data_IF_251285576525
#
_entry.id   IF_251285576525
#
_cell.length_a   1.000
_cell.length_b   1.000
_cell.length_c   1.000
_cell.angle_alpha   90.00
_cell.angle_beta   90.00
_cell.angle_gamma   90.00
#
_symmetry.space_group_name_H-M   'P 1'
#
loop_
_entity.id
_entity.type
_entity.pdbx_description
1 polymer ?
#
# COMPACT_ATOMS: atom_id res chain seq x y z
N UNK A 1 12.96 9.38 -15.95
CA UNK A 1 11.78 9.17 -16.23
C UNK A 1 11.21 10.83 -17.28
N UNK A 2 10.52 10.87 -18.16
CA UNK A 2 10.42 11.94 -18.79
C UNK A 2 9.10 12.69 -18.33
N UNK A 3 9.39 13.93 -17.62
CA UNK A 3 8.49 14.09 -16.64
C UNK A 3 7.83 15.43 -17.53
N UNK A 4 7.87 15.66 -18.67
CA UNK A 4 6.81 16.21 -19.41
C UNK A 4 5.70 15.40 -20.50
N UNK A 5 6.34 14.53 -20.97
CA UNK A 5 5.77 13.08 -21.32
C UNK A 5 4.86 12.78 -19.89
N UNK A 6 5.07 12.48 -18.75
CA UNK A 6 4.01 12.29 -17.73
C UNK A 6 3.15 13.02 -17.57
N UNK A 7 3.23 14.86 -17.66
CA UNK A 7 2.41 15.54 -17.72
C UNK A 7 1.35 15.83 -18.54
N UNK A 8 1.62 15.38 -20.43
CA UNK A 8 1.11 15.36 -21.05
C UNK A 8 0.04 13.98 -21.03
N UNK A 9 0.52 12.65 -20.49
CA UNK A 9 -0.41 11.41 -20.64
C UNK A 9 -1.34 11.73 -19.30
N UNK A 10 -0.95 12.32 -17.85
CA UNK A 10 -2.03 12.82 -17.23
C UNK A 10 -3.29 13.56 -17.54
N UNK A 11 -3.06 14.56 -18.41
CA UNK A 11 -3.74 15.69 -19.42
C UNK A 11 -4.91 14.84 -19.68
N UNK A 12 -4.20 13.90 -20.97
CA UNK A 12 -5.11 13.05 -21.66
C UNK A 12 -5.92 11.97 -20.67
N UNK A 13 -5.36 11.57 -19.99
CA UNK A 13 -6.19 10.65 -19.67
C UNK A 13 -7.21 11.57 -18.45
N UNK A 14 -7.17 12.71 -17.55
CA UNK A 14 -7.71 13.38 -17.50
C UNK A 14 -9.14 13.80 -18.54
N UNK A 15 -8.84 13.80 -19.88
CA UNK A 15 -9.85 14.01 -20.50
C UNK A 15 -10.76 12.65 -21.22
N UNK A 16 -9.84 11.30 -21.23
CA UNK A 16 -10.32 10.31 -21.50
C UNK A 16 -11.11 9.35 -20.40
N UNK A 17 -11.66 9.82 -19.54
CA UNK A 17 -12.40 9.35 -18.18
C UNK A 17 -11.39 9.03 -17.21
N UNK A 18 -9.97 9.76 -16.26
CA UNK A 18 -9.70 9.26 -16.02
C UNK A 18 -8.84 7.39 -16.08
N UNK A 19 -8.90 7.05 -14.70
CA UNK A 19 -8.53 5.64 -14.14
C UNK A 19 -8.67 4.37 -15.22
N UNK A 20 -10.58 4.78 -15.40
CA UNK A 20 -10.85 4.04 -16.23
C UNK A 20 -11.02 3.89 -17.72
N UNK A 21 -10.58 4.97 -18.17
CA UNK A 21 -9.88 5.32 -19.79
C UNK A 21 -8.94 4.71 -19.84
N UNK A 22 -7.80 4.59 -18.77
CA UNK A 22 -6.61 4.05 -19.15
C UNK A 22 -6.81 2.67 -18.81
N UNK A 23 -7.62 1.98 -18.08
CA UNK A 23 -8.10 0.62 -18.14
C UNK A 23 -8.71 0.29 -19.38
N UNK A 24 -9.59 0.76 -19.97
CA UNK A 24 -10.13 0.72 -21.26
C UNK A 24 -9.34 0.54 -22.34
N UNK A 25 -8.28 1.72 -22.65
CA UNK A 25 -7.24 1.53 -23.65
C UNK A 25 -6.61 0.10 -23.40
N UNK A 26 -6.39 -0.94 -22.45
CA UNK A 26 -5.87 -2.07 -22.51
C UNK A 26 -6.54 -3.31 -22.50
N UNK A 27 -8.34 -3.24 -23.04
CA UNK A 27 -9.25 -4.27 -22.56
C UNK A 27 -9.35 -4.56 -23.86
N UNK A 28 -8.71 -4.43 -25.15
CA UNK A 28 -8.50 -5.01 -26.28
C UNK A 28 -6.99 -5.79 -26.73
N UNK A 29 -6.34 -6.05 -25.16
CA UNK A 29 -4.95 -7.58 -25.66
C UNK A 29 -5.15 -8.50 -25.32
N UNK A 30 -4.53 -9.35 -26.00
CA UNK A 30 -4.48 -10.69 -25.28
C UNK A 30 -4.17 -11.00 -23.93
N UNK A 31 -4.64 -11.54 -23.34
CA UNK A 31 -3.11 -12.07 -21.72
C UNK A 31 -2.37 -12.07 -21.69
N UNK A 32 -1.41 -12.54 -23.21
CA UNK A 32 0.15 -12.71 -22.92
C UNK A 32 0.77 -11.25 -23.62
N UNK A 33 -0.30 -10.33 -24.35
CA UNK A 33 0.02 -9.25 -24.77
C UNK A 33 -0.06 -8.20 -23.31
N UNK A 34 -0.75 -8.22 -22.58
CA UNK A 34 -1.17 -7.70 -20.99
C UNK A 34 0.23 -8.06 -19.91
N UNK A 35 0.09 -9.64 -20.00
CA UNK A 35 1.62 -10.24 -19.61
C UNK A 35 2.94 -9.35 -20.01
N UNK A 36 3.10 -9.34 -20.80
CA UNK A 36 4.25 -9.09 -21.36
C UNK A 36 4.53 -7.68 -21.30
N UNK A 37 3.93 -6.22 -21.68
CA UNK A 37 3.17 -5.11 -21.27
C UNK A 37 3.98 -4.97 -20.16
N UNK A 38 3.08 -5.59 -19.15
CA UNK A 38 2.96 -5.32 -17.33
C UNK A 38 4.71 -5.67 -16.79
N UNK A 39 5.21 -6.98 -17.12
CA UNK A 39 6.39 -7.39 -17.22
C UNK A 39 7.82 -6.60 -17.76
N UNK A 40 7.33 -6.26 -18.88
CA UNK A 40 8.58 -5.19 -19.39
C UNK A 40 8.44 -4.19 -18.61
N UNK A 41 7.49 -3.13 -18.56
CA UNK A 41 6.97 -1.95 -17.65
C UNK A 41 7.90 -2.35 -16.34
N UNK A 42 7.60 -3.29 -15.85
CA UNK A 42 8.05 -3.66 -14.09
C UNK A 42 9.41 -3.71 -14.28
N UNK A 43 10.25 -4.41 -15.14
CA UNK A 43 11.46 -4.57 -15.56
C UNK A 43 12.52 -3.13 -15.42
N UNK A 44 11.71 -2.10 -16.57
CA UNK A 44 12.40 -1.13 -17.05
C UNK A 44 12.02 -0.40 -15.23
N UNK A 45 11.16 0.16 -14.52
CA UNK A 45 10.86 0.75 -13.54
C UNK A 45 12.27 0.28 -12.50
N UNK A 46 12.18 -1.01 -12.67
CA UNK A 46 13.36 -1.81 -11.54
C UNK A 46 14.58 -1.03 -12.06
N UNK A 47 14.83 -1.11 -13.44
CA UNK A 47 16.39 -1.03 -13.54
C UNK A 47 16.44 0.62 -13.69
N UNK A 48 15.61 1.25 -13.58
CA UNK A 48 15.22 3.28 -13.40
C UNK A 48 15.81 3.28 -12.00
N UNK A 49 15.36 2.26 -11.27
CA UNK A 49 15.72 2.62 -9.49
C UNK A 49 16.59 2.16 -9.26
N UNK A 50 17.37 1.74 -10.15
CA UNK A 50 18.76 1.50 -9.61
C UNK A 50 20.18 2.65 -9.78
N UNK A 51 19.51 4.00 -10.75
CA UNK A 51 20.21 4.50 -11.04
C UNK A 51 19.69 6.16 -10.10
N UNK A 52 18.78 6.25 -10.21
CA UNK A 52 17.72 7.17 -9.45
C UNK A 52 18.18 7.99 -8.21
N UNK A 53 18.15 9.27 -7.90
CA UNK A 53 18.13 10.19 -6.68
C UNK A 53 17.26 9.62 -5.91
N UNK A 54 16.93 8.79 -5.08
CA UNK A 54 16.11 8.56 -4.30
C UNK A 54 15.45 9.81 -3.60
N UNK A 55 16.15 10.77 -3.02
CA UNK A 55 15.76 12.26 -3.13
C UNK A 55 14.70 12.81 -3.74
N UNK A 56 15.33 13.11 -4.90
CA UNK A 56 14.40 13.64 -6.28
C UNK A 56 13.02 13.36 -6.15
N UNK A 57 12.05 14.58 -6.32
CA UNK A 57 10.45 14.83 -6.21
C UNK A 57 10.52 14.13 -7.79
N UNK A 58 9.19 13.81 -7.92
CA UNK A 58 8.87 12.46 -8.73
C UNK A 58 7.08 13.56 -8.92
N UNK A 59 6.74 13.72 -10.17
CA UNK A 59 5.33 14.52 -10.51
C UNK A 59 4.53 12.49 -10.58
N UNK A 60 3.48 12.71 -9.81
CA UNK A 60 2.60 11.98 -9.59
C UNK A 60 0.91 12.60 -9.84
N UNK A 61 -0.04 11.39 -9.99
CA UNK A 61 -1.54 11.61 -9.48
C UNK A 61 -2.29 12.82 -8.34
N UNK A 62 -1.53 12.60 -7.80
CA UNK A 62 -1.70 13.63 -6.67
C UNK A 62 -0.56 14.29 -6.02
N UNK A 63 -0.39 14.74 -4.62
CA UNK A 63 0.93 15.34 -4.56
C UNK A 63 2.25 15.38 -5.44
N UNK A 64 3.41 16.05 -5.29
CA UNK A 64 4.22 14.96 -5.98
C UNK A 64 4.97 14.25 -4.66
N UNK A 65 5.81 13.24 -4.56
CA UNK A 65 6.45 12.59 -3.64
C UNK A 65 8.26 12.60 -3.96
N UNK A 66 8.89 12.06 -3.44
CA UNK A 66 10.08 11.66 -3.54
C UNK A 66 10.13 10.45 -4.49
N UNK A 67 11.26 10.01 -4.93
CA UNK A 67 11.24 8.56 -5.79
C UNK A 67 11.62 7.50 -4.97
N UNK A 68 11.80 7.70 -3.87
CA UNK A 68 11.58 6.66 -2.49
C UNK A 68 10.19 6.51 -2.35
N UNK A 69 9.64 7.12 -2.15
CA UNK A 69 8.22 7.03 -1.70
C UNK A 69 7.51 6.36 -2.61
N UNK A 70 7.54 6.97 -3.97
CA UNK A 70 7.06 6.25 -5.32
C UNK A 70 7.20 4.66 -5.41
N UNK A 71 8.27 4.03 -5.20
CA UNK A 71 8.90 3.04 -5.31
C UNK A 71 8.19 2.24 -4.19
N UNK A 72 8.17 2.82 -2.60
CA UNK A 72 7.34 2.21 -1.69
C UNK A 72 6.18 1.81 -1.91
N UNK A 73 5.46 2.95 -2.35
CA UNK A 73 4.32 2.71 -2.90
C UNK A 73 3.66 1.75 -3.90
N UNK A 74 4.64 1.79 -5.25
CA UNK A 74 4.70 0.75 -6.56
C UNK A 74 4.75 -0.58 -5.11
N UNK A 75 5.34 -0.69 -4.90
CA UNK A 75 5.80 -2.05 -4.31
C UNK A 75 5.07 -2.53 -3.21
N UNK A 76 4.15 -1.54 -2.21
CA UNK A 76 2.85 -1.81 -1.79
C UNK A 76 1.73 -1.89 -2.70
N UNK A 77 1.58 -1.52 -3.86
CA UNK A 77 0.35 -1.73 -4.84
C UNK A 77 0.70 -2.73 -5.46
N UNK A 78 1.52 -3.65 -6.09
CA UNK A 78 2.28 -4.55 -6.58
C UNK A 78 1.74 -6.15 -5.54
N UNK A 79 2.06 -5.69 -4.31
CA UNK A 79 1.92 -6.80 -3.23
C UNK A 79 0.38 -7.08 -3.47
N UNK A 80 -0.23 -5.88 -2.73
CA UNK A 80 -1.63 -6.11 -2.22
C UNK A 80 -2.59 -6.68 -3.93
N UNK A 81 -2.19 -5.74 -5.00
CA UNK A 81 -2.92 -6.71 -6.02
C UNK A 81 -2.52 -8.12 -6.99
N UNK A 82 -1.42 -8.08 -5.86
CA UNK A 82 -0.92 -9.84 -6.10
C UNK A 82 -1.40 -10.66 -5.41
N UNK A 83 -1.99 -10.11 -4.29
CA UNK A 83 -2.59 -10.76 -3.06
C UNK A 83 -4.11 -11.37 -3.71
N UNK A 84 -4.54 -10.12 -4.21
CA UNK A 84 -5.96 -10.01 -4.48
C UNK A 84 -5.82 -11.49 -5.80
N UNK A 85 -5.02 -11.39 -6.55
CA UNK A 85 -4.68 -12.12 -7.66
C UNK A 85 -4.57 -13.88 -6.61
N UNK A 86 -3.71 -13.85 -5.96
CA UNK A 86 -3.76 -14.80 -5.30
C UNK A 86 -4.73 -15.57 -4.62
N UNK A 87 -5.45 -14.56 -4.35
CA UNK A 87 -6.74 -15.25 -3.44
C UNK A 87 -7.85 -15.57 -4.92
N UNK A 88 -7.64 -15.16 -5.56
CA UNK A 88 -8.56 -15.37 -6.84
C UNK A 88 -8.46 -16.56 -7.41
N UNK A 89 -7.29 -17.14 -7.01
CA UNK A 89 -7.29 -18.07 -8.47
C UNK A 89 -6.80 -19.60 -7.16
N UNK A 90 -6.86 -19.05 -5.32
CA UNK A 90 -7.05 -20.07 -4.31
C UNK A 90 -5.71 -20.39 -3.66
N UNK A 91 -4.51 -19.47 -4.51
CA UNK A 91 -2.62 -19.78 -4.05
C UNK A 91 -2.73 -18.80 -2.85
N UNK A 92 -1.22 -18.96 -2.45
CA UNK A 92 -0.65 -18.27 -1.60
C UNK A 92 0.69 -17.28 -1.66
N UNK A 93 0.72 -16.42 -1.37
CA UNK A 93 2.11 -15.76 -1.65
C UNK A 93 2.97 -16.05 -0.37
N UNK A 94 4.35 -16.40 -0.32
CA UNK A 94 5.39 -16.33 0.50
C UNK A 94 5.29 -15.10 1.15
N UNK A 95 5.48 -15.02 2.63
CA UNK A 95 5.87 -13.56 2.37
C UNK A 95 7.43 -13.39 2.85
N UNK A 96 8.11 -11.87 2.63
CA UNK A 96 9.24 -11.66 2.70
C UNK A 96 9.55 -10.69 3.38
N UNK A 97 10.52 -10.40 3.67
CA UNK A 97 10.72 -8.96 4.61
C UNK A 97 10.85 -7.84 3.61
N UNK A 98 10.47 -7.48 2.23
CA UNK A 98 10.18 -6.64 2.03
C UNK A 98 9.10 -6.07 1.95
N UNK A 99 8.31 -6.75 3.02
CA UNK A 99 6.82 -6.20 3.92
C UNK A 99 7.25 -5.05 4.67
N UNK A 100 8.67 -5.04 4.99
CA UNK A 100 8.69 -3.57 5.98
C UNK A 100 8.70 -2.63 5.72
N UNK A 101 8.59 -2.30 4.37
CA UNK A 101 8.44 -0.93 2.96
C UNK A 101 6.57 -0.69 3.49
N UNK A 102 5.99 -2.08 3.46
CA UNK A 102 4.64 -2.12 3.46
C UNK A 102 4.04 -1.55 4.33
N UNK A 103 4.86 -2.38 5.74
CA UNK A 103 4.31 -2.27 7.06
C UNK A 103 5.09 -0.63 7.21
N UNK A 104 5.49 0.22 7.09
CA UNK A 104 6.31 1.29 6.84
C UNK A 104 5.24 2.45 6.98
N UNK A 105 4.78 2.03 4.98
CA UNK A 105 3.64 2.79 4.53
C UNK A 105 2.60 3.23 5.64
N UNK A 106 2.20 2.09 6.15
CA UNK A 106 0.93 2.09 6.80
C UNK A 106 0.99 2.60 7.99
N UNK A 107 2.05 2.90 8.62
CA UNK A 107 2.62 3.68 9.58
C UNK A 107 1.69 4.73 9.60
N UNK A 108 2.86 5.37 8.68
CA UNK A 108 3.08 6.70 7.96
C UNK A 108 1.58 7.31 7.61
N UNK A 109 0.21 6.29 6.89
CA UNK A 109 -0.93 6.83 6.54
C UNK A 109 -1.56 6.82 8.16
N UNK A 110 -1.37 6.43 8.97
CA UNK A 110 -2.32 6.72 9.95
C UNK A 110 -3.43 8.13 10.28
N UNK A 111 -2.44 8.84 9.92
CA UNK A 111 -2.97 10.46 10.09
C UNK A 111 -3.56 10.48 8.79
N UNK A 112 -3.73 10.02 7.92
CA UNK A 112 -4.39 10.02 6.66
C UNK A 112 -5.41 9.49 6.35
N UNK A 113 -5.06 8.31 6.55
CA UNK A 113 -6.69 7.46 7.58
C UNK A 113 -7.53 8.32 8.07
N UNK A 114 -7.07 8.74 9.28
CA UNK A 114 -8.44 9.48 10.00
C UNK A 114 -8.81 10.69 9.24
N UNK A 115 -7.89 11.23 8.47
CA UNK A 115 -8.54 12.42 7.73
C UNK A 115 -9.32 12.13 6.87
N UNK A 116 -9.20 11.02 5.80
CA UNK A 116 -9.71 10.43 4.98
C UNK A 116 -11.50 10.24 4.95
N UNK A 117 -11.04 9.13 6.44
CA UNK A 117 -12.30 8.62 7.57
C UNK A 117 -13.32 10.22 8.14
N UNK A 118 -12.99 11.30 7.58
CA UNK A 118 -13.92 12.68 8.15
C UNK A 118 -13.02 12.97 9.77
N UNK A 119 -12.42 12.23 9.73
CA UNK A 119 -11.76 12.49 12.15
C UNK A 119 -10.57 13.30 11.69
N UNK A 120 -10.08 13.68 13.11
CA UNK A 120 -9.55 14.02 13.50
C UNK A 120 -8.30 13.17 13.79
N UNK A 121 -6.96 13.59 13.06
CA UNK A 121 -5.60 12.38 13.22
C UNK A 121 -4.95 12.96 14.52
N UNK A 122 -5.10 12.22 15.52
CA UNK A 122 -4.81 12.44 16.85
C UNK A 122 -3.18 12.46 16.72
N UNK A 123 -2.98 13.49 17.82
CA UNK A 123 -1.49 13.78 18.18
C UNK A 123 -0.67 12.85 18.68
N UNK A 124 -1.99 11.62 19.54
CA UNK A 124 -0.70 10.68 19.95
C UNK A 124 -0.36 9.72 19.51
N UNK A 125 0.81 9.02 19.84
CA UNK A 125 1.78 8.13 19.57
C UNK A 125 0.82 6.76 19.04
N UNK A 126 0.98 5.79 18.40
CA UNK A 126 0.97 4.29 18.37
C UNK A 126 2.09 3.62 18.68
N UNK A 127 2.47 2.87 19.15
CA UNK A 127 3.67 1.86 19.23
C UNK A 127 3.07 0.50 18.23
N UNK A 128 4.06 0.33 17.33
CA UNK A 128 3.97 -0.56 16.69
C UNK A 128 4.99 -1.78 16.50
N UNK A 129 4.86 -2.89 16.76
CA UNK A 129 5.73 -3.97 17.03
C UNK A 129 5.43 -5.35 15.97
N UNK A 130 6.20 -5.47 14.87
CA UNK A 130 5.76 -6.78 13.99
C UNK A 130 7.08 -7.59 14.45
N UNK A 131 6.46 -8.66 13.61
CA UNK A 131 7.30 -10.12 13.78
C UNK A 131 7.64 -9.80 12.36
N UNK A 132 8.53 -9.83 11.59
CA UNK A 132 8.97 -10.10 10.49
C UNK A 132 8.93 -11.92 10.02
N UNK A 133 8.80 -11.81 8.39
CA UNK A 133 9.22 -12.93 8.18
C UNK A 133 10.33 -14.12 8.21
N UNK A 134 11.28 -13.16 8.40
CA UNK A 134 13.25 -13.69 8.69
C UNK A 134 13.18 -13.95 10.49
N UNK A 135 11.83 -13.83 10.98
CA UNK A 135 11.93 -13.80 12.61
C UNK A 135 12.44 -12.38 13.24
N UNK A 136 13.00 -11.88 12.74
CA UNK A 136 13.53 -10.53 13.18
C UNK A 136 11.99 -9.77 14.03
N UNK A 137 12.53 -8.44 14.50
CA UNK A 137 11.65 -7.50 15.20
C UNK A 137 11.38 -6.32 14.39
N UNK A 138 10.92 -5.90 14.29
CA UNK A 138 10.25 -4.40 13.23
C UNK A 138 9.56 -3.77 14.17
N UNK A 139 10.12 -2.12 14.91
CA UNK A 139 9.02 -1.29 15.57
C UNK A 139 9.33 -0.09 15.12
N UNK A 140 8.13 0.83 15.33
CA UNK A 140 7.60 1.80 14.68
C UNK A 140 7.15 3.14 16.42
N UNK A 141 7.81 4.00 16.46
CA UNK A 141 6.86 4.90 17.61
C UNK A 141 7.52 4.63 19.17
N UNK A 142 6.87 5.00 19.81
CA UNK A 142 7.58 4.87 21.29
C UNK A 142 7.38 3.64 22.34
N UNK A 143 8.21 2.46 22.74
CA UNK A 143 7.38 1.65 23.36
C UNK A 143 6.94 2.16 25.05
N UNK A 144 6.60 3.05 24.79
CA UNK A 144 6.12 3.61 25.99
C UNK A 144 4.83 4.35 25.79
N UNK A 145 4.36 4.59 24.25
CA UNK A 145 3.50 4.70 24.15
C UNK A 145 1.98 3.88 24.49
N UNK A 146 1.05 4.66 25.09
CA UNK A 146 -0.73 3.78 25.52
C UNK A 146 -1.33 3.34 24.87
N UNK A 147 -1.03 3.37 23.11
CA UNK A 147 -1.61 2.35 22.48
C UNK A 147 -0.94 2.05 21.63
N UNK A 148 -1.11 0.65 21.08
CA UNK A 148 0.01 -0.20 20.37
C UNK A 148 -1.03 -1.35 19.37
N UNK A 149 -0.21 -1.54 18.71
CA UNK A 149 -0.58 -2.30 17.52
C UNK A 149 1.04 -3.85 17.39
N UNK A 150 0.75 -5.19 17.65
CA UNK A 150 1.84 -6.22 17.63
C UNK A 150 0.75 -7.65 16.86
N UNK A 151 1.93 -8.00 16.49
CA UNK A 151 1.67 -9.31 15.23
C UNK A 151 2.59 -9.37 14.18
N UNK A 152 2.17 -10.68 13.29
CA UNK A 152 2.99 -10.62 12.31
C UNK A 152 3.20 -9.24 11.33
N UNK A 153 3.98 -9.06 10.34
CA UNK A 153 4.21 -8.04 9.23
C UNK A 153 3.46 -8.41 8.13
N UNK A 154 3.01 -9.69 8.24
CA UNK A 154 2.34 -10.27 7.16
C UNK A 154 1.00 -9.48 7.33
N UNK A 155 0.16 -9.65 8.42
CA UNK A 155 -1.42 -9.77 8.84
C UNK A 155 -1.24 -8.43 9.23
N UNK A 156 -0.37 -6.76 9.53
CA UNK A 156 -0.38 -5.74 9.82
C UNK A 156 -0.81 -5.26 8.44
N UNK A 157 0.17 -5.74 7.29
CA UNK A 157 0.40 -5.53 6.09
C UNK A 157 -1.42 -5.74 5.06
N UNK A 158 -1.60 -6.74 5.66
CA UNK A 158 -3.09 -6.98 5.17
C UNK A 158 -4.55 -5.95 5.73
N UNK A 159 -4.32 -6.05 6.77
CA UNK A 159 -5.02 -5.34 7.53
C UNK A 159 -4.36 -3.23 7.10
N UNK A 160 -3.69 -3.19 6.57
CA UNK A 160 -3.75 -1.72 6.14
C UNK A 160 -3.74 -1.13 4.90
N UNK A 161 -3.56 -2.64 4.10
CA UNK A 161 -4.02 -2.02 2.62
C UNK A 161 -5.75 -2.94 2.55
N UNK A 162 -5.98 -3.02 3.63
CA UNK A 162 -7.58 -3.73 3.31
C UNK A 162 -7.74 -4.90 2.92
N UNK A 163 -6.57 -5.88 2.73
CA UNK A 163 -7.15 -7.47 2.08
C UNK A 163 -7.21 -8.27 3.08
N UNK A 164 -7.15 -8.06 4.77
CA UNK A 164 -7.91 -9.15 5.41
C UNK A 164 -9.30 -8.01 6.21
N UNK A 165 -9.82 -8.66 7.12
CA UNK A 165 -10.69 -7.91 7.69
C UNK A 165 -9.12 -7.62 9.20
N UNK A 166 -9.17 -6.96 10.24
CA UNK A 166 -8.46 -6.81 10.94
C UNK A 166 -8.37 -7.82 12.09
N UNK A 167 -9.99 -8.49 12.39
CA UNK A 167 -9.73 -9.89 13.18
C UNK A 167 -9.50 -10.94 12.83
N UNK A 168 -9.04 -11.00 11.37
CA UNK A 168 -8.61 -12.10 10.63
C UNK A 168 -6.76 -12.03 10.62
N UNK A 169 -6.61 -10.72 10.66
CA UNK A 169 -5.02 -11.09 10.87
C UNK A 169 -4.33 -10.86 12.16
N UNK A 170 -4.55 -11.54 12.87
CA UNK A 170 -3.96 -12.00 14.29
C UNK A 170 -3.37 -11.04 14.69
N UNK A 171 -3.53 -9.55 14.92
CA UNK A 171 -3.30 -8.63 15.52
C UNK A 171 -3.68 -8.34 16.97
N UNK A 172 -2.88 -7.87 18.24
CA UNK A 172 -2.97 -7.40 19.34
C UNK A 172 -3.12 -6.12 19.52
N UNK A 173 -4.35 -5.22 19.25
CA UNK A 173 -4.18 -3.76 19.67
C UNK A 173 -4.58 -3.36 20.69
N UNK A 174 -4.10 -2.34 21.54
CA UNK A 174 -3.96 -1.85 22.82
C UNK A 174 -4.54 -0.18 22.99
N UNK A 175 -5.21 0.00 23.73
CA UNK A 175 -5.22 1.32 23.54
C UNK A 175 -5.91 2.11 22.42
N UNK A 176 -7.11 3.34 22.80
CA UNK A 176 -8.10 3.42 22.26
C UNK A 176 -7.74 4.09 20.65
N UNK A 177 -6.75 4.78 20.83
CA UNK A 177 -6.08 5.12 19.25
C UNK A 177 -5.64 4.05 18.46
N UNK A 178 -4.84 2.93 18.88
CA UNK A 178 -4.77 2.37 18.06
C UNK A 178 -6.13 1.65 17.93
N UNK A 179 -7.02 1.23 17.87
CA UNK A 179 -8.53 0.81 17.93
C UNK A 179 -9.26 1.45 17.31
N UNK A 180 -9.45 2.60 17.48
CA UNK A 180 -9.81 3.77 16.50
C UNK A 180 -9.21 3.56 14.92
N UNK A 181 -7.69 3.40 14.50
CA UNK A 181 -6.69 3.52 13.34
C UNK A 181 -7.15 2.04 12.68
N UNK A 182 -7.07 1.07 13.93
CA UNK A 182 -7.39 -0.43 13.12
C UNK A 182 -8.45 -0.30 12.51
N UNK A 183 -9.18 -0.13 12.66
CA UNK A 183 -11.09 0.03 12.08
C UNK A 183 -10.61 0.63 11.37
N UNK A 184 -10.28 1.55 10.37
CA UNK A 184 -10.42 2.53 9.35
C UNK A 184 -8.63 2.74 8.88
N UNK A 185 -8.05 1.62 9.29
CA UNK A 185 -6.82 1.67 8.51
C UNK A 185 -6.79 1.62 7.04
N UNK A 186 -5.42 2.10 6.27
CA UNK A 186 -5.75 3.28 4.78
C UNK A 186 -4.38 3.26 4.54
N UNK A 187 -3.45 2.43 3.65
CA UNK A 187 -2.31 2.79 3.17
C UNK A 187 -2.10 3.28 1.95
N UNK A 188 -3.20 2.84 1.08
CA UNK A 188 -3.60 3.69 -0.18
C UNK A 188 -4.28 5.03 -0.12
N UNK A 189 -4.01 5.71 -1.09
CA UNK A 189 -4.32 6.98 -2.05
C UNK A 189 -5.62 6.28 -1.96
N UNK A 190 -6.47 7.33 -2.13
CA UNK A 190 -8.14 7.39 -2.66
C UNK A 190 -9.17 7.37 -1.68
N UNK A 191 -10.03 7.23 -1.78
CA UNK A 191 -11.51 7.35 -0.96
C UNK A 191 -11.41 6.12 0.08
N UNK A 192 -11.85 6.24 1.19
CA UNK A 192 -12.41 5.02 2.54
C UNK A 192 -12.91 4.13 1.50
N UNK A 193 -12.31 2.32 1.78
CA UNK A 193 -12.62 1.67 0.99
C UNK A 193 -13.67 1.00 2.00
N UNK A 194 -14.47 -0.19 1.90
CA UNK A 194 -14.93 -0.79 1.93
C UNK A 194 -14.88 -2.20 3.18
N UNK A 195 -13.07 -2.23 2.62
CA UNK A 195 -12.23 -3.69 3.07
C UNK A 195 -13.05 -4.52 2.97
N UNK A 196 -12.37 -5.76 3.80
CA UNK A 196 -12.94 -7.07 3.58
C UNK A 196 -13.83 -7.60 4.71
N UNK A 197 -14.67 -8.47 4.69
CA UNK A 197 -15.85 -8.98 5.82
C UNK A 197 -14.91 -9.67 6.45
N UNK A 198 -15.21 -9.94 7.74
CA UNK A 198 -14.61 -10.63 8.90
C UNK A 198 -15.28 -11.94 8.24
N UNK A 199 -13.99 -12.79 8.24
CA UNK A 199 -14.21 -14.33 8.36
C UNK A 199 -13.81 -14.49 6.69
N UNK A 200 -14.07 -13.48 5.67
CA UNK A 200 -14.03 -14.07 4.05
C UNK A 200 -12.39 -14.51 3.92
N UNK A 201 -12.07 -14.51 4.62
CA UNK A 201 -10.30 -15.05 4.02
C UNK A 201 -9.70 -15.06 5.22
N UNK A 202 -10.01 -16.26 5.97
CA UNK A 202 -9.98 -16.80 7.03
C UNK A 202 -8.60 -17.92 6.91
#
# INVERSE_FOLDING_TARGET
VDEERFRTDRQEMSVSGGVEGLQNSHRGRSPEELFAWWRDGAQELAHAALSVDLSKRCAWYGPSMSARSMLTARLMETWAHGLDIADAVGESLTPTDRLIHVAHIGVRAMGFAFVTNGRTAPDEEVFVELLAPSGETWTWGSPNASSSVRGSAYGFCCAVTQRRHVNDCGLTVTGNVAREWMSIAQAFAGPPGSGRAEGQFS
#
